data_IF_445238970793
#
_entry.id   IF_445238970793
#
_cell.length_a   1.000
_cell.length_b   1.000
_cell.length_c   1.000
_cell.angle_alpha   90.00
_cell.angle_beta   90.00
_cell.angle_gamma   90.00
#
_symmetry.space_group_name_H-M   'P 1'
#
loop_
_entity.id
_entity.type
_entity.pdbx_description
1 polymer ?
#
# COMPACT_ATOMS: atom_id res chain seq x y z
N UNK A 1 -28.77 23.10 -22.74
CA UNK A 1 -28.44 21.80 -22.17
C UNK A 1 -26.99 20.97 -22.17
N UNK A 2 -26.34 21.01 -21.21
CA UNK A 2 -25.29 20.27 -21.10
C UNK A 2 -24.85 19.20 -20.88
N UNK A 3 -25.04 18.34 -21.81
CA UNK A 3 -24.76 16.66 -21.81
C UNK A 3 -23.53 16.67 -21.00
N UNK A 4 -23.50 16.06 -19.53
CA UNK A 4 -22.68 15.71 -18.63
C UNK A 4 -22.20 14.44 -19.62
N UNK A 5 -21.61 13.76 -20.14
CA UNK A 5 -21.07 12.62 -20.78
C UNK A 5 -19.95 12.06 -19.65
N UNK A 6 -20.48 11.14 -18.85
CA UNK A 6 -19.67 10.24 -17.86
C UNK A 6 -18.89 9.41 -19.42
N UNK A 7 -17.89 9.52 -19.54
CA UNK A 7 -17.29 8.25 -20.16
C UNK A 7 -16.77 7.47 -19.17
N UNK A 8 -17.61 5.72 -19.87
CA UNK A 8 -17.41 4.58 -19.02
C UNK A 8 -15.81 4.22 -19.23
N UNK A 9 -14.89 4.16 -18.31
CA UNK A 9 -13.67 3.22 -18.32
C UNK A 9 -13.50 2.12 -18.93
N UNK A 10 -12.84 1.88 -20.38
CA UNK A 10 -13.23 0.42 -20.63
C UNK A 10 -11.71 0.07 -20.36
N UNK A 11 -12.20 -1.71 -19.76
CA UNK A 11 -10.79 -2.30 -19.53
C UNK A 11 -11.13 -3.27 -20.49
N UNK A 12 -9.67 -3.97 -21.36
CA UNK A 12 -9.59 -5.10 -22.13
C UNK A 12 -9.21 -6.15 -21.25
N UNK A 13 -9.32 -7.02 -21.73
CA UNK A 13 -9.28 -8.31 -20.62
C UNK A 13 -8.25 -9.69 -21.42
N UNK A 14 -7.05 -9.51 -20.63
CA UNK A 14 -5.97 -10.58 -20.71
C UNK A 14 -6.08 -11.68 -20.22
N UNK A 15 -6.40 -12.50 -20.21
CA UNK A 15 -6.93 -14.08 -19.99
C UNK A 15 -5.43 -14.87 -20.27
N UNK A 16 -4.75 -15.14 -18.96
CA UNK A 16 -3.70 -16.22 -19.31
C UNK A 16 -4.30 -17.16 -18.63
N UNK A 17 -5.05 -17.86 -19.49
CA UNK A 17 -5.37 -19.62 -18.84
C UNK A 17 -3.38 -20.32 -18.66
N UNK A 18 -3.39 -20.52 -17.27
CA UNK A 18 -2.03 -21.62 -17.42
C UNK A 18 -2.53 -22.68 -17.80
N UNK A 19 -2.17 -22.84 -19.79
CA UNK A 19 -1.71 -24.27 -20.27
C UNK A 19 -0.91 -24.85 -19.47
N UNK A 20 -0.69 -26.60 -19.14
CA UNK A 20 0.15 -26.84 -18.70
C UNK A 20 1.55 -26.40 -19.08
N UNK A 21 2.22 -25.56 -17.80
CA UNK A 21 3.55 -25.12 -17.81
C UNK A 21 5.06 -26.35 -18.45
N UNK A 22 5.03 -25.88 -19.26
CA UNK A 22 6.63 -26.44 -19.96
C UNK A 22 7.22 -26.13 -18.75
N UNK A 23 7.91 -27.40 -18.33
CA UNK A 23 9.16 -26.88 -16.97
C UNK A 23 9.87 -25.37 -16.49
N UNK A 24 9.37 -24.64 -15.48
CA UNK A 24 9.94 -23.47 -15.68
C UNK A 24 11.17 -24.09 -15.74
N UNK A 25 11.59 -22.73 -16.77
CA UNK A 25 12.84 -22.05 -16.95
C UNK A 25 13.22 -21.67 -15.54
N UNK A 26 13.92 -22.43 -15.02
CA UNK A 26 14.12 -21.74 -13.59
C UNK A 26 14.75 -20.64 -13.97
N UNK A 27 13.45 -19.82 -12.72
CA UNK A 27 13.60 -18.33 -12.94
C UNK A 27 14.74 -17.73 -11.99
N UNK A 28 16.21 -17.45 -12.20
CA UNK A 28 16.92 -17.69 -11.54
C UNK A 28 16.57 -16.93 -10.31
N UNK A 29 16.42 -17.58 -8.98
CA UNK A 29 15.57 -16.57 -7.79
C UNK A 29 16.77 -17.43 -6.70
N UNK A 30 16.79 -16.28 -5.89
CA UNK A 30 17.89 -16.11 -4.62
C UNK A 30 16.93 -16.14 -3.72
N UNK A 31 16.62 -17.20 -3.14
CA UNK A 31 16.26 -17.20 -1.51
C UNK A 31 17.19 -16.22 -0.78
N UNK A 32 16.52 -15.42 -0.14
CA UNK A 32 17.19 -14.66 1.28
C UNK A 32 15.88 -15.09 2.34
N UNK A 33 16.89 -15.88 3.34
CA UNK A 33 15.98 -15.90 4.81
C UNK A 33 16.05 -14.13 5.52
N UNK A 34 15.54 -13.77 5.75
CA UNK A 34 15.77 -12.25 6.06
C UNK A 34 15.01 -12.07 7.76
N UNK A 35 13.85 -13.03 7.79
CA UNK A 35 13.50 -13.23 9.39
C UNK A 35 13.14 -14.70 9.49
N UNK A 36 13.46 -15.49 10.90
CA UNK A 36 12.69 -16.48 11.35
C UNK A 36 11.80 -16.53 12.78
N UNK A 37 10.59 -16.46 12.15
CA UNK A 37 10.17 -16.47 13.31
C UNK A 37 8.12 -16.30 12.66
N UNK A 38 7.35 -16.36 13.53
CA UNK A 38 6.37 -15.48 13.37
C UNK A 38 6.17 -13.75 13.00
N UNK A 39 6.09 -13.64 11.76
CA UNK A 39 5.94 -12.45 10.93
C UNK A 39 4.71 -11.62 11.01
N UNK A 40 4.57 -10.54 10.89
CA UNK A 40 3.05 -10.47 10.83
C UNK A 40 2.42 -10.13 9.39
N UNK A 41 1.74 -9.77 8.92
CA UNK A 41 1.01 -9.97 7.73
C UNK A 41 1.59 -8.93 6.89
N UNK A 42 1.78 -7.88 7.77
CA UNK A 42 1.79 -6.40 7.25
C UNK A 42 3.51 -6.55 7.14
N UNK A 43 3.80 -6.28 5.85
CA UNK A 43 5.02 -5.89 5.35
C UNK A 43 5.29 -4.20 4.44
N UNK A 44 5.89 -3.39 4.53
CA UNK A 44 6.43 -3.04 3.62
C UNK A 44 7.42 -2.65 3.02
N UNK A 45 7.60 -2.80 1.49
CA UNK A 45 8.72 -3.16 0.79
C UNK A 45 9.02 -1.60 -0.20
N UNK A 46 10.01 -0.77 -0.16
CA UNK A 46 10.35 0.30 -0.94
C UNK A 46 11.35 0.11 -1.42
N UNK A 47 11.75 0.27 -2.41
CA UNK A 47 13.19 0.67 -3.24
C UNK A 47 13.52 1.67 -3.53
N UNK A 48 14.70 2.38 -2.98
CA UNK A 48 15.17 3.81 -2.88
C UNK A 48 16.60 3.59 -3.08
N UNK A 49 17.29 4.15 -4.07
CA UNK A 49 18.99 4.48 -4.41
C UNK A 49 19.44 3.05 -4.43
N UNK A 50 18.49 2.20 -5.36
CA UNK A 50 19.04 0.64 -5.52
C UNK A 50 19.27 -0.36 -4.23
N UNK A 51 18.78 0.35 -3.13
CA UNK A 51 18.55 -0.50 -1.95
C UNK A 51 17.13 -1.02 -1.75
N UNK A 52 17.02 -2.05 -1.05
CA UNK A 52 15.60 -2.54 -1.22
C UNK A 52 15.32 -2.51 0.70
N UNK A 53 14.41 -1.28 0.53
CA UNK A 53 13.63 -1.06 2.46
C UNK A 53 13.10 -2.31 2.87
N UNK A 54 13.29 -2.98 3.36
CA UNK A 54 11.84 -4.03 4.24
C UNK A 54 11.33 -3.29 5.64
N UNK A 55 10.48 -2.65 5.60
CA UNK A 55 9.94 -2.66 7.20
C UNK A 55 8.97 -4.10 7.26
N UNK A 56 9.10 -3.88 8.40
CA UNK A 56 7.38 -5.30 8.93
C UNK A 56 8.18 -5.69 10.34
N UNK A 57 7.08 -5.92 11.24
CA UNK A 57 6.86 -6.00 12.85
C UNK A 57 6.96 -7.56 12.84
N UNK A 58 7.89 -7.39 14.13
CA UNK A 58 8.67 -8.76 14.42
C UNK A 58 7.88 -9.05 16.00
N UNK A 59 6.83 -10.14 15.53
CA UNK A 59 6.37 -10.88 16.73
C UNK A 59 7.20 -11.49 17.92
N UNK A 60 8.70 -11.65 17.83
CA UNK A 60 9.23 -12.25 18.69
C UNK A 60 9.68 -10.91 19.28
N UNK A 61 9.87 -9.92 19.03
CA UNK A 61 10.64 -8.73 19.82
C UNK A 61 9.67 -7.67 19.93
N UNK A 62 8.10 -7.68 19.25
CA UNK A 62 7.29 -7.10 19.83
C UNK A 62 7.67 -5.67 19.05
N UNK A 63 8.32 -5.55 17.70
CA UNK A 63 8.75 -4.68 17.39
C UNK A 63 8.77 -4.11 15.44
N UNK A 64 8.77 -2.98 15.57
CA UNK A 64 8.98 -2.42 14.08
C UNK A 64 10.30 -2.23 13.52
N UNK A 65 10.86 -3.13 12.65
CA UNK A 65 12.27 -3.47 12.14
C UNK A 65 12.37 -2.97 10.99
N UNK A 66 13.40 -2.08 10.20
CA UNK A 66 13.47 -1.84 8.84
C UNK A 66 14.92 -2.09 8.84
N UNK A 67 15.08 -2.96 7.68
CA UNK A 67 16.40 -4.38 6.66
C UNK A 67 16.30 -2.87 5.71
N UNK A 68 17.84 -2.74 5.79
CA UNK A 68 18.18 -1.95 4.30
C UNK A 68 18.84 -2.98 3.59
N UNK A 69 18.81 -3.52 2.67
CA UNK A 69 19.59 -4.31 1.76
C UNK A 69 19.63 -3.91 0.29
N UNK A 70 21.11 -4.22 0.19
CA UNK A 70 22.00 -3.99 -1.15
C UNK A 70 21.82 -5.22 -1.82
N UNK A 71 22.23 -4.81 -3.36
CA UNK A 71 22.66 -5.80 -4.07
C UNK A 71 23.95 -5.31 -4.78
N UNK A 72 24.95 -5.58 -3.94
CA UNK A 72 26.65 -5.17 -3.82
C UNK A 72 26.88 -6.08 -5.25
N UNK A 73 26.23 -7.55 -5.98
CA UNK A 73 27.14 -8.19 -6.73
C UNK A 73 25.85 -8.89 -7.57
N UNK A 74 25.96 -8.40 -9.20
CA UNK A 74 24.68 -9.07 -9.47
C UNK A 74 24.80 -10.84 -9.68
N UNK A 75 25.47 -11.34 -9.32
CA UNK A 75 25.68 -13.01 -8.88
C UNK A 75 25.49 -13.30 -7.59
N UNK A 76 25.22 -12.27 -6.59
CA UNK A 76 25.42 -12.46 -5.32
C UNK A 76 23.88 -12.42 -4.44
N UNK A 77 23.73 -13.18 -2.79
CA UNK A 77 22.68 -12.40 -2.25
C UNK A 77 22.36 -11.35 -1.93
N UNK A 78 21.26 -10.90 -1.87
CA UNK A 78 20.76 -9.75 -0.81
C UNK A 78 21.65 -9.53 0.46
N UNK A 79 22.51 -8.53 0.56
CA UNK A 79 23.36 -8.74 1.91
C UNK A 79 22.17 -7.85 2.87
N UNK A 80 22.25 -7.78 3.69
CA UNK A 80 21.78 -6.73 4.84
C UNK A 80 22.65 -5.84 5.10
N UNK A 81 22.57 -4.75 4.75
CA UNK A 81 23.79 -3.32 4.83
C UNK A 81 23.59 -2.79 6.22
N UNK A 82 21.92 -2.74 6.86
CA UNK A 82 21.34 -1.94 7.77
C UNK A 82 20.37 -2.77 8.13
N UNK A 83 20.07 -2.97 9.79
CA UNK A 83 19.40 -3.53 10.61
C UNK A 83 19.03 -2.30 11.77
N UNK A 84 17.46 -1.82 11.57
CA UNK A 84 17.22 -0.81 12.26
C UNK A 84 15.99 -1.13 13.60
N UNK A 85 15.95 -1.00 14.43
CA UNK A 85 15.30 -1.35 15.81
C UNK A 85 14.88 0.53 15.56
N UNK A 86 13.08 0.18 14.77
CA UNK A 86 12.57 1.48 14.61
C UNK A 86 11.97 1.93 16.24
N UNK A 87 10.69 0.96 16.76
CA UNK A 87 9.87 1.06 18.41
C UNK A 87 9.71 -0.49 18.71
N UNK A 88 9.45 -0.46 19.70
CA UNK A 88 8.18 -1.39 20.54
C UNK A 88 6.98 -0.82 20.08
N UNK A 89 6.04 -1.57 19.45
CA UNK A 89 4.69 -1.63 18.60
C UNK A 89 4.04 -2.04 19.23
N UNK A 90 3.80 -2.65 20.50
CA UNK A 90 2.89 -3.50 21.07
C UNK A 90 3.83 -4.31 22.29
N UNK A 91 3.13 -4.37 23.69
CA UNK A 91 3.74 -5.22 25.02
C UNK A 91 2.63 -7.11 24.85
N UNK A 92 1.86 -7.38 23.81
CA UNK A 92 1.40 -8.26 23.97
C UNK A 92 -0.09 -8.55 22.71
N UNK A 93 0.65 -8.36 21.26
CA UNK A 93 -0.57 -8.44 20.65
C UNK A 93 -1.20 -9.51 19.93
N UNK A 94 -2.59 -9.06 20.40
CA UNK A 94 -3.59 -10.59 20.25
C UNK A 94 -3.43 -10.94 18.63
N UNK A 95 -4.04 -12.12 18.61
CA UNK A 95 -4.03 -13.12 17.07
C UNK A 95 -4.23 -12.04 15.91
N UNK A 96 -5.42 -11.72 15.87
CA UNK A 96 -6.14 -10.69 15.00
C UNK A 96 -5.95 -9.19 15.54
N UNK A 97 -4.90 -8.72 16.08
CA UNK A 97 -4.38 -7.74 16.45
C UNK A 97 -4.16 -6.70 15.12
N UNK A 98 -4.24 -5.25 14.68
CA UNK A 98 -3.62 -4.64 13.63
C UNK A 98 -1.69 -4.43 14.20
N UNK A 99 -1.56 -5.34 14.94
CA UNK A 99 0.54 -5.43 15.50
C UNK A 99 1.10 -5.36 14.08
N UNK A 100 1.40 -3.81 13.57
CA UNK A 100 2.26 -4.24 12.83
C UNK A 100 2.13 -3.37 11.87
N UNK A 101 0.80 -2.44 11.86
CA UNK A 101 0.01 -2.39 10.54
C UNK A 101 0.79 -0.86 10.54
N UNK A 102 1.34 -0.75 9.36
CA UNK A 102 2.15 0.40 9.15
C UNK A 102 2.29 0.84 7.60
N UNK A 103 2.55 1.51 6.97
CA UNK A 103 2.63 2.41 6.29
C UNK A 103 4.34 2.73 5.79
N UNK A 104 5.40 2.65 5.04
CA UNK A 104 6.18 3.03 5.05
C UNK A 104 6.50 3.65 3.30
N UNK A 105 7.01 4.85 3.13
CA UNK A 105 7.44 5.57 2.09
C UNK A 105 8.56 6.24 1.96
N UNK A 106 8.92 6.50 0.84
CA UNK A 106 10.11 7.21 0.52
C UNK A 106 9.85 8.08 -0.78
N UNK A 107 9.80 9.51 -0.72
CA UNK A 107 9.64 10.33 -1.69
C UNK A 107 10.29 11.71 -1.79
N UNK A 108 11.04 12.25 -2.77
CA UNK A 108 11.75 13.57 -2.39
C UNK A 108 12.51 13.93 -1.57
N UNK A 109 13.90 13.00 -1.08
CA UNK A 109 14.56 12.81 -0.19
C UNK A 109 13.97 12.68 1.39
N UNK A 110 13.18 12.37 1.62
CA UNK A 110 12.39 12.11 3.05
C UNK A 110 11.63 10.74 2.72
N UNK A 111 11.88 10.25 3.99
CA UNK A 111 11.45 9.02 4.43
C UNK A 111 10.11 9.39 4.99
N UNK A 112 9.15 8.77 5.27
CA UNK A 112 7.90 8.84 5.90
C UNK A 112 7.59 6.92 6.30
N UNK A 113 7.07 7.31 7.61
CA UNK A 113 6.44 6.09 8.49
C UNK A 113 5.47 6.61 8.80
N UNK A 114 4.33 5.81 8.53
CA UNK A 114 2.96 5.39 9.49
C UNK A 114 3.02 4.22 10.29
N UNK A 115 2.52 4.19 11.43
CA UNK A 115 2.39 3.06 11.83
C UNK A 115 1.35 3.14 13.25
N UNK A 116 0.58 2.25 13.74
CA UNK A 116 -0.37 2.25 14.73
C UNK A 116 0.84 1.53 15.86
N UNK A 117 1.08 2.02 17.16
CA UNK A 117 1.80 2.12 17.98
C UNK A 117 0.21 1.38 19.30
N UNK A 118 0.65 0.09 19.59
CA UNK A 118 -0.99 -0.44 20.53
C UNK A 118 -0.03 -0.39 22.39
N UNK A 119 -0.47 0.81 22.67
CA UNK A 119 -0.28 0.73 24.28
C UNK A 119 -0.90 -0.28 25.04
N UNK A 120 -2.28 -0.23 24.99
CA UNK A 120 -3.23 -1.74 25.18
C UNK A 120 -4.10 -1.42 24.50
N UNK A 121 -5.31 -2.35 25.18
CA UNK A 121 -6.85 -2.96 23.55
C UNK A 121 -7.46 -1.47 23.77
N UNK A 122 -7.35 -0.67 24.90
CA UNK A 122 -8.36 0.47 24.12
C UNK A 122 -7.58 2.20 23.41
N UNK A 123 -6.18 1.83 23.94
CA UNK A 123 -5.47 2.99 22.96
C UNK A 123 -4.81 2.66 22.31
N UNK A 124 -4.94 3.29 21.42
CA UNK A 124 -4.35 3.11 19.58
C UNK A 124 -3.46 4.72 19.34
N UNK A 125 -2.61 4.78 19.18
CA UNK A 125 -1.88 6.29 18.57
C UNK A 125 -0.71 5.89 17.31
N UNK A 126 -1.72 6.46 16.68
CA UNK A 126 -0.77 6.71 15.10
C UNK A 126 0.76 7.75 15.17
N UNK A 127 1.56 6.69 14.96
CA UNK A 127 2.54 7.57 14.93
C UNK A 127 3.25 7.59 13.75
N UNK A 128 3.27 9.03 13.24
CA UNK A 128 4.08 9.96 12.27
C UNK A 128 5.18 10.25 12.17
N UNK A 129 6.48 9.27 12.02
CA UNK A 129 7.60 9.36 11.99
C UNK A 129 8.50 9.85 10.33
N UNK A 130 8.71 10.95 10.18
CA UNK A 130 9.55 11.87 9.20
C UNK A 130 10.77 12.22 9.33
N UNK A 131 11.58 11.66 8.42
CA UNK A 131 13.06 12.06 8.07
C UNK A 131 13.72 12.56 6.96
N UNK A 132 14.44 13.50 6.95
CA UNK A 132 14.73 14.19 5.82
C UNK A 132 16.16 12.99 5.12
N UNK A 133 16.47 12.81 4.26
CA UNK A 133 17.24 11.42 3.89
C UNK A 133 19.33 12.26 3.77
N UNK A 134 19.01 13.68 4.58
CA UNK A 134 20.03 14.45 4.63
C UNK A 134 20.43 14.85 5.84
N UNK A 135 19.52 14.28 6.97
CA UNK A 135 19.22 14.82 8.18
C UNK A 135 19.44 13.78 9.15
N UNK A 136 20.23 13.91 10.15
CA UNK A 136 19.96 12.47 11.33
C UNK A 136 18.86 12.79 12.42
N UNK A 137 18.38 13.80 11.95
CA UNK A 137 16.95 14.23 12.92
C UNK A 137 16.09 13.63 12.61
N UNK A 138 15.22 12.82 13.63
CA UNK A 138 13.74 12.14 12.78
C UNK A 138 12.80 13.20 13.80
N UNK A 139 11.77 13.16 12.77
CA UNK A 139 10.83 14.23 13.46
C UNK A 139 9.53 12.92 14.27
N UNK A 140 8.62 13.52 14.83
CA UNK A 140 7.95 12.58 15.48
C UNK A 140 6.56 13.35 15.62
N UNK A 141 5.56 12.85 15.04
CA UNK A 141 4.21 13.47 15.55
C UNK A 141 3.08 12.11 16.04
N UNK A 142 2.36 12.34 16.74
CA UNK A 142 1.78 11.30 17.47
C UNK A 142 0.11 11.64 17.76
N UNK A 143 -0.85 11.13 17.26
CA UNK A 143 -2.69 11.20 17.17
C UNK A 143 -2.98 9.76 17.98
N UNK A 144 -4.25 10.51 18.68
CA UNK A 144 -5.55 9.23 18.69
C UNK A 144 -5.80 9.05 17.57
N UNK A 145 -6.36 7.51 17.59
CA UNK A 145 -6.47 6.71 16.49
C UNK A 145 -7.20 5.28 16.44
N UNK A 146 -7.74 4.95 16.18
CA UNK A 146 -8.74 3.80 16.21
C UNK A 146 -9.24 2.95 14.64
N UNK A 147 -8.61 3.92 13.73
CA UNK A 147 -8.85 2.90 12.13
C UNK A 147 -7.84 1.85 11.83
N UNK A 148 -7.88 0.93 10.82
CA UNK A 148 -6.66 0.45 10.18
C UNK A 148 -6.19 1.26 9.09
N UNK A 149 -4.66 1.44 9.17
CA UNK A 149 -3.95 2.32 7.87
C UNK A 149 -4.18 1.17 7.14
N UNK A 150 -4.67 1.79 5.53
CA UNK A 150 -4.79 1.93 4.16
C UNK A 150 -3.77 1.65 3.36
N UNK A 151 -3.52 2.94 3.17
CA UNK A 151 -2.87 3.50 2.02
C UNK A 151 -2.23 5.16 2.48
N UNK A 152 -1.42 5.73 2.07
CA UNK A 152 -0.52 7.11 2.42
C UNK A 152 -0.16 7.94 1.20
N UNK A 153 -0.60 9.14 0.64
CA UNK A 153 -0.33 9.23 -0.40
C UNK A 153 0.51 10.66 -0.10
N UNK A 154 2.10 11.00 -0.52
CA UNK A 154 2.92 12.12 -0.35
C UNK A 154 2.62 12.85 -1.46
N UNK A 155 1.89 14.18 -1.52
CA UNK A 155 1.55 15.06 -2.51
C UNK A 155 2.38 16.26 -1.98
N UNK A 156 1.99 18.02 -2.41
CA UNK A 156 2.14 19.14 -1.67
C UNK A 156 1.97 18.72 0.35
N UNK A 157 1.25 17.75 0.55
CA UNK A 157 0.93 17.87 1.76
C UNK A 157 0.91 16.22 1.89
N UNK A 158 0.69 15.55 3.06
CA UNK A 158 0.38 14.05 3.64
C UNK A 158 -0.65 13.75 3.53
N UNK A 159 -1.12 12.79 2.63
CA UNK A 159 -2.94 12.48 2.97
C UNK A 159 -2.82 11.00 3.45
N UNK A 160 -3.57 10.33 4.44
CA UNK A 160 -3.64 9.42 5.06
C UNK A 160 -4.78 8.24 5.28
N UNK A 161 -4.96 7.58 4.66
CA UNK A 161 -6.12 6.35 4.45
C UNK A 161 -6.28 5.74 5.76
N UNK A 162 -7.71 5.08 5.57
CA UNK A 162 -7.61 4.60 7.24
C UNK A 162 -9.01 4.30 7.04
N UNK A 163 -9.34 2.78 7.63
CA UNK A 163 -10.44 2.51 7.54
C UNK A 163 -11.07 1.57 8.83
N UNK A 164 -12.54 2.58 9.30
CA UNK A 164 -12.82 2.50 10.63
C UNK A 164 -14.23 2.07 10.35
N UNK A 165 -14.78 1.84 11.27
CA UNK A 165 -16.30 1.89 11.66
C UNK A 165 -17.35 1.76 10.32
N UNK A 166 -16.97 0.88 9.22
CA UNK A 166 -17.30 0.54 7.92
C UNK A 166 -17.11 1.55 7.02
N UNK A 167 -16.48 2.36 7.00
CA UNK A 167 -15.48 3.17 6.30
C UNK A 167 -14.18 3.52 6.21
N UNK A 168 -13.89 3.93 4.83
CA UNK A 168 -12.41 4.32 4.11
C UNK A 168 -12.74 5.95 4.51
N UNK A 169 -11.61 6.36 5.02
CA UNK A 169 -11.58 7.80 5.17
C UNK A 169 -10.19 8.03 4.97
N UNK A 170 -10.29 9.87 4.73
CA UNK A 170 -8.57 10.20 4.87
C UNK A 170 -8.79 11.31 5.60
N UNK A 171 -7.48 11.60 5.90
CA UNK A 171 -6.91 12.49 6.78
C UNK A 171 -6.05 13.11 6.25
N UNK A 172 -6.02 14.57 5.99
CA UNK A 172 -4.58 15.47 5.83
C UNK A 172 -4.12 15.83 6.76
N UNK A 173 -2.41 14.81 6.47
CA UNK A 173 -1.88 15.33 7.53
C UNK A 173 -1.24 16.74 7.94
N UNK A 174 -1.77 17.82 8.02
CA UNK A 174 -1.21 19.05 8.11
C UNK A 174 -1.46 19.61 9.92
N UNK A 175 -0.66 20.75 9.92
CA UNK A 175 -0.88 21.73 11.46
C UNK A 175 -1.76 21.98 11.62
N UNK A 176 -2.70 22.09 10.87
CA UNK A 176 -4.43 22.32 11.03
C UNK A 176 -4.69 21.29 11.18
N UNK A 177 -5.22 20.95 12.49
CA UNK A 177 -5.80 19.83 12.75
C UNK A 177 -7.32 19.68 11.79
N UNK A 178 -7.68 19.02 11.02
CA UNK A 178 -8.81 18.78 9.96
C UNK A 178 -9.90 17.11 10.47
N UNK A 179 -10.95 17.16 10.70
CA UNK A 179 -11.75 16.22 11.27
C UNK A 179 -11.49 15.14 9.68
N UNK A 180 -11.01 14.04 9.94
CA UNK A 180 -11.22 13.00 8.71
C UNK A 180 -12.55 12.65 7.71
N UNK A 181 -12.46 12.67 6.60
CA UNK A 181 -13.30 13.02 5.36
C UNK A 181 -13.73 11.36 5.09
N UNK A 182 -14.74 10.86 5.00
CA UNK A 182 -15.20 9.91 4.49
C UNK A 182 -15.29 9.81 2.81
N UNK A 183 -14.64 8.54 2.32
CA UNK A 183 -14.53 8.51 0.53
C UNK A 183 -15.57 7.61 0.41
N UNK A 184 -15.33 6.20 1.47
CA UNK A 184 -16.33 5.11 0.89
C UNK A 184 -16.73 4.58 1.90
N UNK A 185 -18.13 4.13 1.93
CA UNK A 185 -18.58 3.54 3.37
C UNK A 185 -19.07 2.07 2.51
N UNK A 186 -18.63 1.11 3.49
CA UNK A 186 -18.36 -0.37 3.10
C UNK A 186 -18.11 -1.01 4.29
N UNK A 187 -19.03 -2.19 4.48
CA UNK A 187 -18.53 -3.03 5.46
C UNK A 187 -17.65 -4.25 5.92
N UNK A 188 -16.97 -3.88 4.56
CA UNK A 188 -15.54 -4.94 4.38
C UNK A 188 -14.94 -4.35 3.47
N UNK A 189 -13.34 -4.00 4.08
CA UNK A 189 -12.39 -3.16 3.14
C UNK A 189 -11.66 -4.65 3.26
N UNK A 190 -10.77 -4.72 2.22
CA UNK A 190 -9.37 -5.49 1.84
C UNK A 190 -8.36 -4.91 2.30
N UNK A 191 -7.51 -5.62 3.05
CA UNK A 191 -6.26 -5.27 3.71
C UNK A 191 -5.26 -4.74 2.65
N UNK A 192 -4.98 -5.28 1.86
CA UNK A 192 -3.82 -4.95 0.66
C UNK A 192 -4.41 -3.55 -0.09
N UNK A 193 -4.30 -2.24 -0.31
CA UNK A 193 -3.88 -1.50 -1.22
C UNK A 193 -2.25 -1.44 -1.74
N UNK A 194 -2.76 -1.27 -3.21
CA UNK A 194 -1.66 -1.26 -4.43
C UNK A 194 -1.36 0.78 -4.61
N UNK A 195 -0.70 0.62 -4.39
CA UNK A 195 0.01 2.61 -4.92
C UNK A 195 -0.01 2.52 -5.69
N UNK A 196 0.00 3.89 -6.72
CA UNK A 196 -0.22 4.32 -7.97
C UNK A 196 0.80 5.50 -7.91
N UNK A 197 1.58 5.68 -8.15
CA UNK A 197 2.47 6.77 -8.59
C UNK A 197 3.54 7.02 -9.66
N UNK A 198 2.83 7.79 -10.84
CA UNK A 198 3.89 7.64 -12.07
C UNK A 198 3.42 9.31 -12.85
N UNK A 199 4.66 9.85 -12.88
CA UNK A 199 4.30 11.37 -13.28
C UNK A 199 3.53 12.17 -12.68
N UNK A 200 2.09 12.38 -13.36
CA UNK A 200 1.52 13.23 -12.62
C UNK A 200 0.17 12.88 -11.38
N UNK A 201 0.15 11.15 -11.98
CA UNK A 201 -1.03 10.44 -11.39
C UNK A 201 -0.43 10.34 -9.99
N UNK A 202 -1.74 10.32 -9.05
CA UNK A 202 -1.14 9.35 -8.18
C UNK A 202 -2.61 9.01 -7.44
N UNK A 203 -2.47 7.55 -6.82
CA UNK A 203 -3.55 7.27 -6.29
C UNK A 203 -3.59 5.82 -5.96
N UNK A 204 -4.60 5.36 -5.36
CA UNK A 204 -3.95 4.07 -4.84
C UNK A 204 -5.75 2.91 -4.67
N UNK A 205 -5.18 1.46 -5.23
CA UNK A 205 -6.20 0.79 -5.82
C UNK A 205 -6.89 -0.01 -4.23
N UNK A 206 -7.98 -0.25 -4.03
CA UNK A 206 -8.27 -1.28 -2.88
C UNK A 206 -9.52 -2.07 -3.07
N UNK A 207 -9.45 -3.59 -2.23
CA UNK A 207 -10.81 -4.52 -2.81
C UNK A 207 -12.06 -4.09 -1.51
N UNK A 208 -13.37 -3.33 -2.14
CA UNK A 208 -14.11 -3.55 -1.35
C UNK A 208 -15.24 -5.01 -1.83
N UNK A 209 -15.05 -5.48 -0.14
CA UNK A 209 -15.50 -6.76 -0.52
C UNK A 209 -17.08 -7.01 0.34
N UNK A 210 -17.75 -5.79 0.62
CA UNK A 210 -19.12 -6.31 0.34
C UNK A 210 -19.54 -5.99 -1.02
N UNK A 211 -19.30 -4.68 -1.96
CA UNK A 211 -19.43 -4.72 -3.49
C UNK A 211 -18.68 -5.68 -4.21
N UNK A 212 -17.83 -6.17 -3.87
CA UNK A 212 -16.88 -7.27 -4.01
C UNK A 212 -16.61 -6.98 -5.44
N UNK A 213 -15.99 -5.19 -5.67
CA UNK A 213 -15.40 -4.54 -6.58
C UNK A 213 -14.25 -4.08 -6.33
N UNK A 214 -13.03 -3.94 -7.06
CA UNK A 214 -11.86 -3.18 -6.88
C UNK A 214 -12.27 -1.72 -7.24
N UNK A 215 -11.82 -0.94 -6.53
CA UNK A 215 -12.22 0.61 -6.13
C UNK A 215 -11.07 1.29 -6.55
N UNK A 216 -10.53 2.20 -6.98
CA UNK A 216 -9.76 2.97 -7.50
C UNK A 216 -9.67 4.32 -6.89
N UNK A 217 -9.29 4.47 -5.55
CA UNK A 217 -9.17 6.00 -4.96
C UNK A 217 -8.09 7.14 -5.85
N UNK A 218 -8.43 7.67 -6.39
CA UNK A 218 -8.17 9.41 -6.90
C UNK A 218 -8.59 10.37 -6.76
N UNK A 219 -7.43 11.40 -6.78
CA UNK A 219 -7.89 12.94 -6.08
C UNK A 219 -8.95 13.11 -7.52
N UNK A 220 -9.88 14.37 -6.66
CA UNK A 220 -11.10 14.35 -7.24
C UNK A 220 -11.72 15.98 -6.20
N UNK A 221 -11.13 17.19 -7.34
CA UNK A 221 -11.68 18.22 -6.96
C UNK A 221 -10.83 17.85 -5.58
N UNK A 222 -11.28 18.85 -4.29
CA UNK A 222 -10.86 19.51 -2.97
C UNK A 222 -10.54 18.31 -2.23
N UNK A 223 -10.63 16.40 -2.52
CA UNK A 223 -10.46 15.42 -2.04
C UNK A 223 -10.18 14.61 -2.76
N UNK A 224 -10.86 13.10 -2.40
CA UNK A 224 -10.86 12.05 -3.21
C UNK A 224 -11.68 11.48 -3.36
N UNK A 225 -12.04 10.58 -4.71
CA UNK A 225 -12.92 10.05 -5.25
C UNK A 225 -12.86 8.42 -4.76
N UNK A 226 -13.65 7.16 -4.82
CA UNK A 226 -13.93 5.73 -5.27
C UNK A 226 -14.16 5.64 -6.54
N UNK A 227 -13.66 5.08 -7.66
CA UNK A 227 -14.42 4.66 -8.92
C UNK A 227 -14.27 3.11 -8.85
N UNK A 228 -15.42 2.42 -9.29
CA UNK A 228 -15.44 1.48 -9.46
C UNK A 228 -14.75 0.91 -10.73
N UNK A 229 -13.49 -0.18 -10.83
CA UNK A 229 -13.28 -0.78 -12.03
C UNK A 229 -13.96 -2.21 -12.36
N UNK A 230 -13.62 -2.74 -11.56
CA UNK A 230 -13.85 -4.17 -12.29
C UNK A 230 -14.27 -5.54 -10.82
N UNK A 231 -15.06 -6.11 -11.54
CA UNK A 231 -15.93 -6.95 -10.58
C UNK A 231 -15.28 -8.33 -10.72
N UNK A 232 -14.17 -8.23 -9.84
CA UNK A 232 -13.03 -8.82 -9.58
C UNK A 232 -12.68 -9.26 -8.44
N UNK A 233 -12.18 -10.63 -7.90
CA UNK A 233 -11.12 -11.33 -6.33
C UNK A 233 -10.81 -10.12 -6.06
N UNK A 234 -10.01 -10.84 -4.59
CA UNK A 234 -8.59 -10.33 -4.10
C UNK A 234 -7.32 -9.70 -4.80
N UNK A 235 -6.99 -8.38 -4.94
CA UNK A 235 -6.09 -8.14 -5.98
C UNK A 235 -4.89 -8.12 -5.45
N UNK A 236 -3.93 -8.55 -6.86
CA UNK A 236 -2.34 -8.28 -6.01
C UNK A 236 -1.45 -7.35 -6.59
N UNK A 237 -1.86 -6.09 -7.05
CA UNK A 237 -1.12 -5.81 -8.37
C UNK A 237 -1.77 -4.36 -9.04
N UNK A 238 -1.67 -2.93 -8.80
CA UNK A 238 -2.12 -2.07 -9.81
C UNK A 238 -0.66 -1.02 -10.06
N UNK A 239 -0.36 -0.73 -11.29
CA UNK A 239 0.22 0.24 -11.60
C UNK A 239 -0.29 1.01 -12.83
N UNK A 240 0.70 2.39 -13.17
CA UNK A 240 0.22 2.94 -14.22
C UNK A 240 1.35 2.42 -15.34
N UNK A 241 0.92 2.66 -16.75
CA UNK A 241 2.31 2.35 -17.67
C UNK A 241 2.90 3.93 -17.97
N UNK A 242 3.82 3.77 -18.65
CA UNK A 242 4.30 4.47 -19.61
C UNK A 242 3.35 5.63 -20.64
N UNK A 243 2.35 5.22 -20.77
CA UNK A 243 1.68 5.48 -21.55
C UNK A 243 -0.07 6.08 -20.71
N UNK A 244 -0.11 6.50 -19.76
CA UNK A 244 -0.60 6.96 -18.53
C UNK A 244 -1.91 5.89 -18.22
N UNK A 245 -2.26 4.65 -18.61
CA UNK A 245 -3.23 3.35 -18.65
C UNK A 245 -2.71 2.93 -17.70
N UNK A 246 -3.84 2.88 -16.78
CA UNK A 246 -4.06 2.03 -15.58
C UNK A 246 -3.84 0.26 -16.14
N UNK A 247 -2.95 -0.47 -15.54
CA UNK A 247 -2.66 -2.04 -15.23
C UNK A 247 -3.04 -2.35 -13.89
N UNK A 248 -4.04 -3.40 -13.97
CA UNK A 248 -4.29 -4.25 -12.46
C UNK A 248 -4.09 -5.69 -13.37
N UNK A 249 -3.19 -6.37 -12.08
CA UNK A 249 -2.96 -8.01 -11.82
C UNK A 249 -3.97 -8.31 -10.78
N UNK A 250 -4.30 -9.28 -10.81
CA UNK A 250 -5.62 -10.19 -10.17
C UNK A 250 -5.30 -11.94 -10.41
N UNK A 251 -5.52 -12.33 -9.18
CA UNK A 251 -4.95 -13.56 -8.70
C UNK A 251 -5.81 -14.10 -8.27
N UNK A 252 -6.89 -15.61 -8.97
CA UNK A 252 -7.72 -16.24 -8.48
C UNK A 252 -7.35 -17.64 -8.17
N UNK A 253 -6.97 -17.45 -6.89
CA UNK A 253 -7.03 -19.05 -5.65
C UNK A 253 -7.77 -19.94 -6.51
N UNK A 254 -9.34 -20.03 -6.77
CA UNK A 254 -10.12 -20.83 -6.99
C UNK A 254 -9.85 -21.39 -8.01
N UNK A 255 -9.54 -20.52 -9.03
CA UNK A 255 -9.41 -21.15 -11.29
C UNK A 255 -8.42 -21.08 -10.90
N UNK A 256 -7.25 -20.87 -9.78
CA UNK A 256 -5.43 -20.33 -10.52
C UNK A 256 -5.21 -19.60 -11.47
N UNK A 257 -6.10 -19.08 -11.76
CA UNK A 257 -5.70 -17.72 -12.80
C UNK A 257 -5.18 -16.59 -12.32
N UNK A 258 -4.06 -15.80 -13.37
CA UNK A 258 -3.53 -14.78 -13.47
C UNK A 258 -4.13 -14.00 -14.58
N UNK A 259 -5.03 -12.87 -14.04
CA UNK A 259 -5.18 -12.28 -15.24
C UNK A 259 -5.20 -10.37 -15.30
N UNK A 260 -4.81 -10.29 -16.40
CA UNK A 260 -4.47 -8.56 -16.86
C UNK A 260 -5.64 -7.82 -17.29
N UNK A 261 -5.67 -6.82 -16.10
CA UNK A 261 -6.39 -5.91 -17.12
C UNK A 261 -6.14 -4.45 -17.34
N UNK A 262 -6.13 -3.90 -18.74
CA UNK A 262 -5.22 -3.15 -18.74
C UNK A 262 -6.58 -1.89 -19.54
N UNK A 263 -6.45 -0.64 -19.14
CA UNK A 263 -7.42 0.38 -20.16
C UNK A 263 -7.10 0.63 -21.15
N UNK A 264 -8.02 0.48 -21.98
CA UNK A 264 -8.08 0.61 -23.27
C UNK A 264 -7.43 2.08 -24.00
N UNK A 265 -6.55 2.31 -24.34
CA UNK A 265 -6.05 3.40 -25.26
C UNK A 265 -6.80 4.32 -25.57
N UNK A 266 -8.28 4.20 -25.90
CA UNK A 266 -9.05 4.75 -26.64
C UNK A 266 -10.21 4.97 -25.62
N UNK A 267 -9.71 4.93 -24.45
CA UNK A 267 -10.60 4.84 -23.26
C UNK A 267 -10.64 6.96 -22.91
N UNK A 268 -11.14 8.00 -22.51
CA UNK A 268 -10.73 8.99 -21.96
C UNK A 268 -9.73 9.02 -20.08
N UNK A 269 -8.98 9.73 -20.19
CA UNK A 269 -8.32 10.24 -18.98
C UNK A 269 -9.12 9.98 -17.64
N UNK A 270 -8.38 9.93 -16.63
CA UNK A 270 -9.49 9.12 -15.22
C UNK A 270 -10.03 10.86 -14.99
N UNK A 271 -9.92 11.95 -15.48
CA UNK A 271 -10.45 13.07 -15.23
C UNK A 271 -12.44 13.17 -14.64
#
# INVERSE_FOLDING_TARGET
MHYHRTAPLFFSLLIAACTASPPLTEFPHYLVTLARGPLGADFSLVENDNKLHLLFADYKTLSLRLLILSDKNPRSKLEIEEDHFLDRVCFSPEIDSPFGNHIYLVKKNQQHLFYLDQEDEERRILKWIRKPISEEKWYIDAYPFSGRIISAILNENVDLFFYEHGALYYLPCSPAEQPPRTILSTSSLGSEASLIQQGSFTGFTIFDGELKKLQLITPSGNGYKAVPLIDSGEIHYSAIDNHQRLRILTFSKKSNELTLYQQDPDSDSFE
#
